data_IF_436127460285
#
_entry.id   IF_436127460285
#
_cell.length_a   1.000
_cell.length_b   1.000
_cell.length_c   1.000
_cell.angle_alpha   90.00
_cell.angle_beta   90.00
_cell.angle_gamma   90.00
#
_symmetry.space_group_name_H-M   'P 1'
#
loop_
_entity.id
_entity.type
_entity.pdbx_description
1 polymer ?
#
# COMPACT_ATOMS: atom_id res chain seq x y z
N UNK A 1 -25.46 -15.57 -3.77
CA UNK A 1 -24.86 -14.46 -4.40
C UNK A 1 -24.31 -13.43 -4.49
N UNK A 2 -23.06 -13.35 -3.52
CA UNK A 2 -22.78 -11.72 -2.91
C UNK A 2 -21.34 -11.70 -2.34
N UNK A 3 -20.53 -12.78 -2.12
CA UNK A 3 -19.34 -12.63 -1.40
C UNK A 3 -17.66 -11.98 -2.17
N UNK A 4 -17.95 -12.40 -3.18
CA UNK A 4 -16.99 -11.56 -4.19
C UNK A 4 -17.01 -10.61 -4.64
N UNK A 5 -17.94 -10.11 -5.23
CA UNK A 5 -18.52 -8.60 -5.40
C UNK A 5 -17.86 -7.91 -4.18
N UNK A 6 -18.08 -8.03 -3.29
CA UNK A 6 -17.36 -7.17 -1.21
C UNK A 6 -16.34 -7.30 -1.73
N UNK A 7 -15.13 -8.49 -1.88
CA UNK A 7 -14.54 -8.40 -2.31
C UNK A 7 -13.15 -7.23 -3.23
N UNK A 8 -14.13 -7.45 -4.44
CA UNK A 8 -13.74 -6.75 -5.23
C UNK A 8 -13.67 -5.45 -5.30
N UNK A 9 -15.19 -4.38 -4.02
CA UNK A 9 -15.01 -3.07 -4.28
C UNK A 9 -14.29 -2.70 -3.36
N UNK A 10 -14.06 -3.99 -2.38
CA UNK A 10 -12.53 -3.25 -1.17
C UNK A 10 -11.46 -3.24 -1.90
N UNK A 11 -10.97 -4.39 -2.55
CA UNK A 11 -9.78 -3.88 -3.39
C UNK A 11 -9.74 -2.83 -4.60
N UNK A 12 -10.91 -2.55 -5.00
CA UNK A 12 -10.84 -1.31 -6.02
C UNK A 12 -10.69 -0.24 -5.19
N UNK A 13 -11.58 0.20 -3.82
CA UNK A 13 -11.35 1.32 -3.11
C UNK A 13 -10.09 1.19 -2.28
N UNK A 14 -9.33 0.26 -1.60
CA UNK A 14 -7.96 0.34 -1.10
C UNK A 14 -6.87 0.65 -2.61
N UNK A 15 -7.22 0.31 -3.88
CA UNK A 15 -6.20 0.44 -4.91
C UNK A 15 -6.14 2.05 -4.95
N UNK A 16 -7.19 2.57 -5.71
CA UNK A 16 -7.46 3.93 -4.94
C UNK A 16 -7.14 4.65 -4.02
N UNK A 17 -6.88 4.12 -2.92
CA UNK A 17 -6.28 5.03 -1.61
C UNK A 17 -4.69 5.25 -1.89
N UNK A 18 -4.22 3.85 -2.29
CA UNK A 18 -2.52 3.79 -2.17
C UNK A 18 -2.50 5.04 -3.76
N UNK A 19 -3.09 4.67 -4.88
CA UNK A 19 -2.95 5.82 -6.05
C UNK A 19 -3.05 7.20 -5.57
N UNK A 20 -4.08 7.67 -4.16
CA UNK A 20 -3.78 8.75 -4.25
C UNK A 20 -2.90 9.32 -3.02
N UNK A 21 -2.28 8.62 -2.48
CA UNK A 21 -0.94 8.53 -2.34
C UNK A 21 -0.02 9.18 -3.03
N UNK A 22 0.43 8.09 -4.19
CA UNK A 22 1.45 8.45 -5.25
C UNK A 22 1.44 9.20 -6.15
N UNK A 23 -0.22 9.57 -6.36
CA UNK A 23 -0.52 10.65 -7.07
C UNK A 23 0.08 11.93 -6.45
N UNK A 24 -0.39 12.21 -5.36
CA UNK A 24 -0.17 13.42 -4.40
C UNK A 24 1.45 13.86 -4.21
N UNK A 25 2.42 12.75 -4.21
CA UNK A 25 3.91 13.27 -4.55
C UNK A 25 4.89 12.89 -5.90
N UNK A 26 3.70 12.54 -7.10
CA UNK A 26 4.21 12.57 -8.24
C UNK A 26 4.89 13.43 -8.78
N UNK A 27 6.20 13.55 -8.86
CA UNK A 27 7.51 14.82 -9.13
C UNK A 27 7.73 15.35 -7.72
N UNK A 28 7.13 15.09 -6.83
CA UNK A 28 7.80 15.98 -5.07
C UNK A 28 9.02 14.70 -4.27
N UNK A 29 9.58 14.01 -5.43
CA UNK A 29 10.54 13.38 -4.52
C UNK A 29 11.47 13.95 -4.11
N UNK A 30 12.33 13.63 -2.74
CA UNK A 30 13.67 14.00 -2.07
C UNK A 30 14.35 13.26 -2.29
N UNK A 31 15.88 13.18 -2.54
CA UNK A 31 16.73 12.09 -2.03
C UNK A 31 16.37 11.72 -0.54
N UNK A 32 16.15 11.95 0.37
CA UNK A 32 16.06 11.69 1.82
C UNK A 32 14.96 10.27 1.39
N UNK A 33 13.94 10.76 0.86
CA UNK A 33 12.51 9.76 0.54
C UNK A 33 12.75 8.26 0.21
N UNK A 34 14.33 8.32 -0.69
CA UNK A 34 14.55 6.85 -0.98
C UNK A 34 15.15 6.27 -0.31
N UNK A 35 15.08 5.23 0.06
CA UNK A 35 15.93 3.80 0.63
C UNK A 35 16.47 2.84 -0.18
N UNK A 36 17.18 2.50 0.31
CA UNK A 36 18.09 1.27 -0.57
C UNK A 36 17.92 -0.31 0.46
N UNK A 37 17.44 -1.06 -0.32
CA UNK A 37 17.23 -2.32 0.39
C UNK A 37 18.27 -3.28 0.24
N UNK A 38 18.75 -3.70 -1.12
CA UNK A 38 19.70 -4.23 -1.58
C UNK A 38 20.19 -3.64 -3.03
N UNK A 39 21.06 -4.05 -3.54
CA UNK A 39 21.49 -3.30 -5.01
C UNK A 39 20.92 -3.92 -6.09
N UNK A 40 19.93 -2.63 -6.34
CA UNK A 40 18.99 -2.21 -7.10
C UNK A 40 17.67 -2.57 -6.40
N UNK A 41 17.61 -2.83 -5.19
CA UNK A 41 16.52 -2.30 -4.54
C UNK A 41 15.87 -1.46 -3.56
N UNK A 42 15.22 -0.72 -4.46
CA UNK A 42 15.06 0.69 -3.94
C UNK A 42 13.47 0.74 -3.55
N UNK A 43 13.15 1.52 -2.20
CA UNK A 43 11.93 1.47 -1.51
C UNK A 43 11.92 3.55 -1.08
N UNK A 44 10.60 4.08 -1.84
CA UNK A 44 10.34 5.58 -0.92
C UNK A 44 9.32 5.39 0.29
N UNK A 45 9.50 6.65 0.79
CA UNK A 45 8.42 6.80 1.56
C UNK A 45 7.05 6.98 1.31
N UNK A 46 7.06 7.42 0.09
CA UNK A 46 5.38 6.98 -1.02
C UNK A 46 5.15 5.54 -1.00
N UNK A 47 6.23 5.01 -1.25
CA UNK A 47 5.60 3.34 -1.43
C UNK A 47 5.30 2.73 0.19
N UNK A 48 6.18 3.07 0.93
CA UNK A 48 5.50 2.55 2.44
C UNK A 48 4.19 3.24 2.67
N UNK A 49 3.94 4.64 2.65
CA UNK A 49 2.49 5.43 2.78
C UNK A 49 1.61 4.73 2.15
N UNK A 50 1.43 4.45 0.71
CA UNK A 50 0.88 3.61 -0.35
C UNK A 50 0.53 2.19 -0.09
N UNK A 51 1.59 1.47 0.69
CA UNK A 51 1.15 0.28 1.29
C UNK A 51 0.43 0.29 2.33
N UNK A 52 0.43 1.45 3.52
CA UNK A 52 0.17 1.70 4.78
C UNK A 52 -1.69 2.29 4.10
N UNK A 53 -1.91 2.57 3.34
CA UNK A 53 -3.32 3.05 2.61
C UNK A 53 -3.96 1.93 2.21
N UNK A 54 -3.37 0.97 1.72
CA UNK A 54 -4.40 -0.07 1.04
C UNK A 54 -4.01 -0.81 2.51
N UNK A 55 -3.44 -1.44 3.13
CA UNK A 55 -3.72 -2.16 3.98
C UNK A 55 -4.90 -1.55 5.01
N UNK A 56 -4.72 -0.54 5.09
CA UNK A 56 -6.12 0.45 6.27
C UNK A 56 -7.15 0.10 5.99
N UNK A 57 -7.48 0.42 4.23
CA UNK A 57 -8.29 0.42 3.57
C UNK A 57 -9.30 -1.09 3.58
N UNK A 58 -8.37 -2.16 3.78
CA UNK A 58 -8.68 -3.52 3.38
C UNK A 58 -8.78 -4.03 5.14
N UNK A 59 -8.40 -3.86 6.24
CA UNK A 59 -8.56 -3.98 7.39
C UNK A 59 -9.78 -3.16 7.99
N UNK A 60 -9.60 -1.93 7.34
CA UNK A 60 -11.05 -1.44 7.92
C UNK A 60 -12.60 -2.18 7.60
N UNK A 61 -12.57 -2.72 6.39
CA UNK A 61 -13.46 -3.69 5.82
C UNK A 61 -13.30 -5.22 6.33
N UNK A 62 -12.15 -5.94 6.44
CA UNK A 62 -11.91 -7.03 6.48
C UNK A 62 -10.90 -7.46 7.98
N UNK A 63 -11.02 -6.52 8.95
CA UNK A 63 -10.54 -6.96 10.37
C UNK A 63 -9.71 -8.33 10.51
N UNK A 64 -9.91 -9.32 10.15
CA UNK A 64 -9.74 -10.67 10.72
C UNK A 64 -8.94 -10.74 9.62
N UNK A 65 -8.95 -10.64 8.38
CA UNK A 65 -7.87 -10.50 7.51
C UNK A 65 -6.14 -10.82 7.88
N UNK A 66 -5.89 -11.97 7.40
CA UNK A 66 -3.89 -11.63 6.98
C UNK A 66 -3.63 -10.84 5.97
N UNK A 67 -3.02 -10.06 6.27
CA UNK A 67 -2.28 -9.66 4.99
C UNK A 67 -1.08 -9.52 4.84
N UNK A 68 -0.48 -10.00 3.42
CA UNK A 68 0.54 -10.01 3.08
C UNK A 68 1.22 -9.30 1.84
N UNK A 69 2.40 -7.64 2.45
CA UNK A 69 2.74 -6.75 1.79
C UNK A 69 4.10 -6.97 2.14
N UNK A 70 5.01 -6.17 1.24
CA UNK A 70 6.21 -6.42 0.90
C UNK A 70 7.12 -5.86 2.54
N UNK A 71 6.57 -4.24 2.48
CA UNK A 71 7.32 -3.52 3.31
C UNK A 71 6.70 -4.22 5.13
N UNK A 72 6.04 -4.21 4.88
CA UNK A 72 5.16 -5.00 6.99
C UNK A 72 5.46 -5.85 7.15
N UNK A 73 5.75 -7.17 6.20
CA UNK A 73 6.12 -7.89 6.33
C UNK A 73 7.70 -8.61 6.71
N UNK A 74 8.18 -7.61 5.54
CA UNK A 74 9.80 -7.52 6.05
C UNK A 74 10.45 -6.96 7.38
N UNK A 75 9.71 -6.55 8.11
CA UNK A 75 10.12 -6.08 9.17
C UNK A 75 9.56 -6.52 10.72
N UNK A 76 8.82 -8.11 10.74
CA UNK A 76 9.06 -8.54 11.48
C UNK A 76 8.99 -9.87 11.94
#
# INVERSE_FOLDING_TARGET
MGGLDQYLDTAVRAARKGAEVLSRDLGGLREGDIGSKDSFDFVTRVDLESEEAVISEIKKAHPAHRILAEETLKDA
#
